data_IF_579346658819
#
_entry.id   IF_579346658819
#
_cell.length_a   1.000
_cell.length_b   1.000
_cell.length_c   1.000
_cell.angle_alpha   90.00
_cell.angle_beta   90.00
_cell.angle_gamma   90.00
#
_symmetry.space_group_name_H-M   'P 1'
#
loop_
_entity.id
_entity.type
_entity.pdbx_description
1 polymer ?
#
# COMPACT_ATOMS: atom_id res chain seq x y z
N UNK A 1 -10.07 0.03 6.86
CA UNK A 1 -9.74 -1.07 8.42
C UNK A 1 -9.16 -1.98 7.38
N UNK A 2 -8.19 -1.98 8.66
CA UNK A 2 -7.46 -4.00 8.46
C UNK A 2 -8.18 -5.20 8.81
N UNK A 3 -8.30 -5.64 7.69
CA UNK A 3 -8.56 -6.95 7.79
C UNK A 3 -7.62 -7.92 8.18
N UNK A 4 -7.72 -9.39 8.81
CA UNK A 4 -6.64 -10.06 9.01
C UNK A 4 -7.51 -11.48 8.56
N UNK A 5 -6.76 -12.18 7.58
CA UNK A 5 -7.20 -13.28 6.78
C UNK A 5 -6.46 -14.32 6.85
N UNK A 6 -7.57 -15.59 6.37
CA UNK A 6 -6.18 -16.92 5.90
C UNK A 6 -6.33 -17.38 4.09
N UNK A 7 -4.96 -16.92 3.82
CA UNK A 7 -5.13 -17.03 2.36
C UNK A 7 -5.34 -18.72 2.25
N UNK A 8 -5.93 -19.17 0.97
CA UNK A 8 -6.18 -20.45 0.35
C UNK A 8 -5.09 -21.78 0.90
N UNK A 9 -3.49 -21.24 1.13
CA UNK A 9 -2.45 -22.12 1.60
C UNK A 9 -2.40 -21.88 3.52
N UNK A 10 -3.55 -21.72 4.19
CA UNK A 10 -3.66 -21.29 5.36
C UNK A 10 -2.83 -20.57 6.07
N UNK A 11 -2.21 -19.15 5.03
CA UNK A 11 -1.15 -18.67 5.98
C UNK A 11 -1.65 -17.69 6.56
N UNK A 12 -1.75 -16.95 7.30
CA UNK A 12 -2.28 -14.98 7.29
C UNK A 12 -1.68 -14.03 6.74
N UNK A 13 -2.64 -13.35 6.34
CA UNK A 13 -2.51 -11.73 5.28
C UNK A 13 -3.34 -10.65 5.83
N UNK A 14 -3.08 -10.15 5.83
CA UNK A 14 -3.46 -8.68 6.06
C UNK A 14 -3.76 -7.62 5.41
N UNK A 15 -4.98 -7.53 4.66
CA UNK A 15 -5.01 -6.50 3.73
C UNK A 15 -5.73 -5.14 4.40
N UNK A 16 -6.25 -4.00 3.28
CA UNK A 16 -6.41 -2.91 3.55
C UNK A 16 -6.99 -2.60 2.55
N UNK A 17 -7.98 -2.12 2.13
CA UNK A 17 -8.52 -1.34 0.79
C UNK A 17 -9.08 0.21 0.96
N UNK A 18 -8.47 1.01 0.34
CA UNK A 18 -8.20 2.66 0.43
C UNK A 18 -8.82 2.76 -0.32
N UNK A 19 -9.84 4.13 -0.15
CA UNK A 19 -10.36 4.66 -1.12
C UNK A 19 -10.34 6.25 -1.19
N UNK A 20 -9.66 6.92 -2.18
CA UNK A 20 -9.92 8.37 -2.39
C UNK A 20 -10.80 8.93 -3.32
N UNK A 21 -11.40 10.27 -3.54
CA UNK A 21 -12.03 10.53 -4.37
C UNK A 21 -11.24 10.06 -5.84
N UNK A 22 -9.96 9.84 -6.19
CA UNK A 22 -9.75 10.05 -7.09
C UNK A 22 -8.97 8.48 -7.47
N UNK A 23 -8.61 7.99 -5.98
CA UNK A 23 -7.97 6.43 -6.27
C UNK A 23 -8.41 5.52 -5.55
N UNK A 24 -8.90 4.20 -5.85
CA UNK A 24 -9.28 3.14 -5.00
C UNK A 24 -8.25 2.32 -5.14
N UNK A 25 -7.37 1.92 -3.86
CA UNK A 25 -6.00 0.96 -3.98
C UNK A 25 -6.07 -0.15 -2.71
N UNK A 26 -6.04 -1.21 -2.97
CA UNK A 26 -5.78 -2.64 -2.45
C UNK A 26 -4.51 -3.03 -1.67
N UNK A 27 -4.24 -2.89 -1.17
CA UNK A 27 -3.09 -3.10 0.36
C UNK A 27 -3.13 -4.42 0.85
N UNK A 28 -1.64 -5.42 0.46
CA UNK A 28 -2.01 -6.45 1.30
C UNK A 28 -0.68 -6.52 1.95
N UNK A 29 -0.44 -7.48 3.09
CA UNK A 29 0.59 -8.14 3.37
C UNK A 29 0.42 -9.46 3.78
N UNK A 30 1.66 -9.87 3.50
CA UNK A 30 1.10 -11.38 2.82
C UNK A 30 3.04 -12.19 3.54
N UNK A 31 2.19 -13.48 4.18
CA UNK A 31 3.10 -14.31 4.82
C UNK A 31 3.84 -15.17 3.17
N UNK A 32 4.74 -15.45 2.82
CA UNK A 32 5.80 -16.58 1.87
C UNK A 32 6.79 -16.93 2.63
N UNK A 33 6.86 -18.10 2.73
CA UNK A 33 8.23 -19.26 3.40
C UNK A 33 8.68 -18.45 4.63
N UNK A 34 7.62 -17.92 5.58
CA UNK A 34 8.07 -17.65 6.90
C UNK A 34 8.76 -15.93 6.92
N UNK A 35 8.48 -15.60 5.68
CA UNK A 35 9.17 -13.85 5.24
C UNK A 35 7.71 -13.20 4.91
N UNK A 36 7.78 -11.82 5.63
CA UNK A 36 6.80 -11.23 4.74
C UNK A 36 7.07 -9.82 4.00
N UNK A 37 5.96 -10.20 3.29
CA UNK A 37 5.93 -9.09 1.89
C UNK A 37 4.87 -8.66 1.55
N UNK A 38 4.85 -7.21 1.12
CA UNK A 38 3.80 -6.22 0.67
C UNK A 38 4.03 -6.45 -0.81
N UNK A 39 2.43 -6.97 -1.12
CA UNK A 39 1.87 -7.50 -2.47
C UNK A 39 0.72 -6.08 -2.97
N UNK A 40 1.23 -5.42 -4.10
CA UNK A 40 0.13 -4.04 -4.09
C UNK A 40 0.46 -4.55 -5.77
N UNK A 41 -0.45 -4.23 -6.63
CA UNK A 41 -0.90 -3.93 -8.08
C UNK A 41 0.23 -3.15 -8.44
N UNK A 42 0.47 -1.96 -8.10
CA UNK A 42 2.05 -1.04 -8.76
C UNK A 42 3.13 -1.47 -8.77
N UNK A 43 3.61 -2.80 -8.14
CA UNK A 43 4.83 -3.22 -8.06
C UNK A 43 4.90 -4.75 -9.32
N UNK A 44 5.84 -4.84 -9.64
CA UNK A 44 6.19 -6.33 -10.93
C UNK A 44 5.79 -7.49 -9.49
N UNK A 45 6.63 -7.58 -8.28
CA UNK A 45 6.99 -8.50 -7.37
C UNK A 45 6.76 -8.28 -6.33
N UNK A 46 6.46 -9.04 -5.24
CA UNK A 46 6.36 -8.71 -4.08
C UNK A 46 7.10 -8.53 -3.37
N UNK A 47 7.31 -7.12 -2.35
CA UNK A 47 7.94 -6.28 -1.83
C UNK A 47 8.86 -6.83 -0.22
N UNK A 48 9.80 -6.86 -0.12
CA UNK A 48 9.88 -7.55 1.22
C UNK A 48 9.65 -6.00 2.44
N UNK A 49 8.94 -6.70 3.59
CA UNK A 49 8.10 -5.34 4.20
C UNK A 49 8.97 -4.44 4.82
N UNK A 50 10.00 -5.12 5.27
CA UNK A 50 11.38 -4.01 5.99
C UNK A 50 12.03 -3.29 4.90
N UNK A 51 11.88 -3.54 3.43
CA UNK A 51 12.95 -2.63 2.38
C UNK A 51 11.29 -1.46 2.33
N UNK A 52 10.37 -2.08 2.15
CA UNK A 52 8.94 -0.61 2.37
C UNK A 52 9.39 -0.05 3.68
N UNK A 53 9.41 -0.27 4.74
CA UNK A 53 9.49 0.44 5.73
C UNK A 53 10.91 1.26 6.01
N UNK A 54 12.10 0.84 5.49
CA UNK A 54 13.41 1.66 4.87
C UNK A 54 12.99 2.72 3.82
N UNK A 55 12.03 2.42 3.29
CA UNK A 55 11.88 3.45 1.69
C UNK A 55 11.61 4.24 2.31
N UNK A 56 10.29 4.11 3.41
CA UNK A 56 9.89 5.19 4.05
C UNK A 56 10.37 5.91 5.18
N UNK A 57 11.88 5.68 5.50
CA UNK A 57 12.22 6.71 6.28
C UNK A 57 12.91 5.91 7.72
N UNK A 58 12.11 4.61 7.87
CA UNK A 58 12.58 3.51 8.63
C UNK A 58 13.67 2.97 8.79
N UNK A 59 15.19 3.39 8.75
CA UNK A 59 16.43 2.93 8.45
C UNK A 59 16.87 1.87 9.44
N UNK A 60 16.30 2.18 10.81
CA UNK A 60 16.92 1.29 11.94
C UNK A 60 15.89 -0.01 12.07
N UNK A 61 16.35 -1.52 11.97
CA UNK A 61 15.77 -2.48 12.53
C UNK A 61 15.64 -2.39 13.62
N UNK A 62 15.51 -1.57 14.68
CA UNK A 62 15.70 -1.50 16.21
C UNK A 62 14.27 -0.93 15.98
N UNK A 63 14.18 0.32 15.49
CA UNK A 63 13.13 0.69 15.33
C UNK A 63 11.88 0.39 14.56
N UNK A 64 12.13 -0.29 13.40
CA UNK A 64 11.03 -1.37 12.52
C UNK A 64 10.40 -2.19 13.37
N UNK A 65 11.09 -3.26 14.25
CA UNK A 65 10.65 -3.87 15.11
C UNK A 65 9.87 -3.76 16.56
N UNK A 66 10.82 -2.44 17.09
CA UNK A 66 9.64 -1.71 18.09
C UNK A 66 8.49 -1.07 17.95
N UNK A 67 8.63 -0.27 16.71
CA UNK A 67 6.81 0.33 16.16
C UNK A 67 6.59 -1.30 16.36
N UNK A 68 6.56 -2.13 15.65
CA UNK A 68 5.85 -3.37 15.53
C UNK A 68 5.20 -3.70 17.02
N UNK A 69 6.34 -4.12 17.80
CA UNK A 69 5.90 -4.61 19.08
C UNK A 69 6.95 -5.19 19.84
N UNK A 70 7.09 -4.92 21.36
CA UNK A 70 8.16 -5.22 22.06
C UNK A 70 8.13 -6.34 22.71
N UNK A 71 7.18 -7.32 21.96
CA UNK A 71 6.65 -8.85 22.56
C UNK A 71 8.03 -9.63 21.76
N UNK A 72 8.53 -10.63 21.98
CA UNK A 72 9.93 -11.52 21.59
C UNK A 72 9.08 -12.56 20.67
N UNK A 73 8.35 -12.90 20.57
CA UNK A 73 7.96 -13.99 19.50
C UNK A 73 7.36 -12.70 17.76
N UNK A 74 7.35 -11.54 18.22
CA UNK A 74 7.55 -10.25 17.36
C UNK A 74 8.63 -10.29 16.48
N UNK A 75 10.17 -9.97 17.10
CA UNK A 75 11.03 -9.97 17.10
C UNK A 75 11.50 -11.87 16.37
N UNK A 76 10.95 -12.53 16.29
CA UNK A 76 11.39 -14.13 16.01
C UNK A 76 10.62 -13.75 14.80
N UNK A 77 9.67 -13.56 14.15
CA UNK A 77 8.93 -13.73 13.12
C UNK A 77 9.35 -12.67 11.84
N UNK A 78 9.54 -11.54 13.05
CA UNK A 78 10.12 -10.74 11.45
C UNK A 78 11.85 -10.77 11.24
N UNK A 79 12.74 -11.74 12.01
CA UNK A 79 13.79 -11.87 11.60
C UNK A 79 14.18 -12.29 10.57
N UNK A 80 13.54 -13.31 9.60
CA UNK A 80 13.86 -13.85 8.25
C UNK A 80 13.59 -12.73 7.33
N UNK A 81 12.69 -11.95 7.50
CA UNK A 81 12.48 -10.34 6.90
C UNK A 81 13.31 -9.69 6.79
N UNK A 82 14.15 -9.54 7.48
CA UNK A 82 14.97 -8.32 8.30
C UNK A 82 16.19 -9.22 7.22
N UNK A 83 16.23 -10.14 7.35
CA UNK A 83 17.40 -10.79 6.64
C UNK A 83 17.38 -10.75 5.50
N UNK A 84 16.48 -10.92 4.92
CA UNK A 84 16.04 -11.11 3.35
C UNK A 84 16.98 -9.58 2.56
N UNK A 85 16.28 -8.37 3.36
CA UNK A 85 16.63 -7.40 3.16
C UNK A 85 18.48 -6.55 2.85
N UNK A 86 18.93 -7.86 3.85
CA UNK A 86 20.56 -8.00 4.01
C UNK A 86 20.95 -8.21 2.70
N UNK A 87 20.24 -9.59 2.81
CA UNK A 87 20.70 -10.48 1.54
C UNK A 87 20.38 -9.55 -0.57
N UNK A 88 19.46 -9.00 0.04
CA UNK A 88 19.02 -8.02 -0.86
C UNK A 88 19.80 -6.59 -1.37
N UNK A 89 21.01 -6.66 -0.32
CA UNK A 89 22.09 -5.57 -0.19
C UNK A 89 21.18 -4.32 -0.37
N UNK A 90 19.76 -4.15 0.47
CA UNK A 90 19.04 -2.54 1.15
C UNK A 90 19.52 -1.89 2.15
N UNK A 91 20.61 -1.39 2.69
CA UNK A 91 20.51 -1.06 3.98
C UNK A 91 20.10 0.67 4.12
N UNK A 92 20.25 1.01 2.68
CA UNK A 92 19.86 2.60 3.29
C UNK A 92 18.43 3.25 2.92
N UNK A 93 18.17 4.48 2.88
CA UNK A 93 16.66 4.70 2.38
C UNK A 93 17.08 5.01 0.78
N UNK A 94 17.92 4.96 0.45
CA UNK A 94 18.01 5.62 -0.82
C UNK A 94 18.05 4.46 -1.49
N UNK A 95 19.07 3.30 -0.77
CA UNK A 95 19.00 2.02 -1.82
C UNK A 95 17.74 1.30 -1.69
N UNK A 96 16.77 1.26 -1.12
CA UNK A 96 15.38 0.77 -0.76
C UNK A 96 14.38 1.66 -2.02
N UNK A 97 14.53 2.77 -1.99
CA UNK A 97 13.48 3.56 -2.83
C UNK A 97 14.07 3.20 -4.68
N UNK A 98 15.62 2.82 -4.40
CA UNK A 98 16.26 2.50 -6.00
C UNK A 98 15.70 0.72 -6.13
N UNK A 99 15.23 0.13 -4.61
CA UNK A 99 15.24 -0.97 -5.68
C UNK A 99 13.61 -1.15 -5.49
N UNK A 100 12.90 -0.56 -4.64
CA UNK A 100 11.78 -0.35 -5.16
C UNK A 100 11.14 0.54 -6.77
N UNK A 101 11.87 1.37 -6.94
CA UNK A 101 12.02 1.78 -8.39
C UNK A 101 12.00 0.91 -9.46
N UNK A 102 13.11 0.26 -9.34
CA UNK A 102 13.03 -1.11 -10.52
C UNK A 102 12.19 -2.37 -10.34
N UNK A 103 11.12 -1.99 -9.47
CA UNK A 103 10.33 -2.94 -9.12
C UNK A 103 8.64 -2.39 -9.41
N UNK A 104 8.38 -1.70 -9.88
CA UNK A 104 7.72 -0.63 -10.74
C UNK A 104 6.76 -1.22 -11.58
N UNK A 105 5.65 -1.38 -11.78
CA UNK A 105 5.45 -1.56 -13.06
C UNK A 105 4.83 -0.25 -13.70
N UNK A 106 5.61 -0.29 -15.00
CA UNK A 106 5.83 1.02 -15.66
C UNK A 106 3.85 1.12 -16.39
N UNK A 107 3.57 2.26 -15.64
CA UNK A 107 2.19 2.07 -16.06
C UNK A 107 2.06 2.56 -18.07
N UNK A 108 1.33 2.21 -18.70
CA UNK A 108 1.25 1.62 -20.44
C UNK A 108 0.66 3.15 -20.40
N UNK A 109 0.61 4.43 -20.00
CA UNK A 109 -0.08 5.48 -19.89
C UNK A 109 0.70 6.62 -20.37
N UNK A 110 0.75 7.18 -21.45
CA UNK A 110 1.51 8.45 -21.98
C UNK A 110 2.96 8.31 -22.04
N UNK A 111 3.38 8.55 -23.20
CA UNK A 111 4.44 9.22 -24.27
C UNK A 111 4.79 10.57 -23.95
N UNK A 112 4.07 11.13 -22.85
CA UNK A 112 4.72 12.64 -22.21
C UNK A 112 5.51 12.86 -20.87
N UNK A 113 6.12 11.67 -20.19
CA UNK A 113 5.73 11.65 -18.82
C UNK A 113 7.35 11.72 -19.04
N UNK A 114 8.29 13.80 -19.05
CA UNK A 114 9.60 13.32 -18.85
C UNK A 114 9.96 12.56 -17.59
N UNK A 115 10.95 11.85 -18.24
CA UNK A 115 11.98 10.92 -16.82
C UNK A 115 12.49 11.33 -15.97
N UNK A 116 11.06 11.00 -15.18
CA UNK A 116 11.44 11.23 -13.59
C UNK A 116 12.10 9.95 -13.34
N UNK A 117 12.78 10.39 -12.75
CA UNK A 117 14.17 9.48 -11.48
C UNK A 117 13.20 8.08 -10.91
N UNK A 118 13.75 7.08 -11.02
CA UNK A 118 12.99 5.21 -10.47
C UNK A 118 12.49 5.60 -9.43
N UNK A 119 13.51 6.64 -8.21
CA UNK A 119 13.60 6.75 -6.73
C UNK A 119 12.03 7.96 -6.93
N UNK A 120 11.55 8.36 -7.80
CA UNK A 120 10.91 9.83 -7.39
C UNK A 120 9.28 8.88 -7.71
N UNK A 121 9.61 8.10 -8.81
CA UNK A 121 8.40 7.20 -9.44
C UNK A 121 8.22 6.31 -7.73
N UNK A 122 8.96 5.63 -7.20
CA UNK A 122 8.75 4.99 -6.04
C UNK A 122 8.27 5.11 -5.11
N UNK A 123 9.12 6.90 -4.81
CA UNK A 123 8.07 7.78 -3.79
C UNK A 123 7.09 8.22 -3.98
N UNK A 124 6.82 8.68 -5.48
CA UNK A 124 5.32 9.01 -5.58
C UNK A 124 4.02 7.97 -5.75
N UNK A 125 4.65 6.41 -5.36
CA UNK A 125 3.67 5.51 -5.40
C UNK A 125 3.54 4.96 -4.06
N UNK A 126 4.46 5.42 -3.31
CA UNK A 126 4.29 4.84 -1.65
C UNK A 126 3.54 6.39 -1.00
N UNK A 127 3.73 7.36 -1.39
CA UNK A 127 2.86 8.57 -1.32
C UNK A 127 1.26 8.29 -1.46
N UNK A 128 1.25 8.06 -3.01
CA UNK A 128 -0.06 8.91 -3.53
C UNK A 128 -1.10 7.13 -3.84
N UNK A 129 -0.27 6.08 -3.78
CA UNK A 129 -0.57 4.47 -3.86
C UNK A 129 -0.56 3.59 -2.97
N UNK A 130 0.42 3.39 -2.08
CA UNK A 130 0.18 2.65 -1.08
C UNK A 130 -0.42 3.45 -0.22
N UNK A 131 -1.76 2.71 0.81
CA UNK A 131 -2.29 3.24 1.63
C UNK A 131 -2.84 4.60 1.19
N UNK A 132 -3.40 4.98 0.08
CA UNK A 132 -3.73 6.00 -0.62
C UNK A 132 -5.13 7.45 0.10
N UNK A 133 -5.27 6.48 1.38
CA UNK A 133 -6.13 6.81 2.45
C UNK A 133 -5.51 7.73 3.53
N UNK A 134 -4.27 7.24 3.59
CA UNK A 134 -3.43 8.04 5.17
C UNK A 134 -2.56 8.94 3.62
N UNK A 135 -2.77 10.44 4.27
CA UNK A 135 -2.23 11.42 3.46
C UNK A 135 -0.86 11.63 3.80
N UNK A 136 -0.01 12.12 2.92
CA UNK A 136 1.55 12.34 2.92
C UNK A 136 2.03 13.79 2.57
N UNK A 137 2.32 14.71 3.55
CA UNK A 137 2.72 15.73 3.35
C UNK A 137 3.79 16.30 3.53
N UNK A 138 4.73 16.44 2.71
CA UNK A 138 6.01 17.01 2.57
C UNK A 138 6.82 15.80 2.65
N UNK A 139 6.46 14.89 1.91
CA UNK A 139 6.84 13.20 2.12
C UNK A 139 7.42 12.60 3.36
N UNK A 140 6.71 13.38 4.85
CA UNK A 140 6.52 13.11 5.74
C UNK A 140 5.65 11.44 5.96
N UNK A 141 6.18 10.77 6.01
CA UNK A 141 5.52 9.06 6.00
C UNK A 141 5.08 8.48 7.24
N UNK A 142 5.64 9.37 8.62
CA UNK A 142 5.68 9.20 9.65
C UNK A 142 4.09 8.48 10.30
N UNK A 143 3.07 8.78 9.77
CA UNK A 143 1.66 8.27 9.98
C UNK A 143 1.71 6.55 9.09
N UNK A 144 2.16 6.88 7.85
CA UNK A 144 1.80 6.05 6.86
C UNK A 144 2.53 4.68 7.04
N UNK A 145 3.97 5.27 7.68
CA UNK A 145 4.84 3.92 8.42
C UNK A 145 4.14 3.23 9.66
N UNK A 146 3.10 4.35 10.46
CA UNK A 146 2.55 3.76 11.77
C UNK A 146 1.71 3.27 11.57
N UNK A 147 0.86 3.50 10.32
CA UNK A 147 -0.36 2.28 10.02
C UNK A 147 0.10 0.95 9.36
N UNK A 148 0.85 1.06 8.48
CA UNK A 148 1.67 -0.31 8.53
C UNK A 148 2.62 -1.01 9.13
N UNK A 149 3.33 -0.44 9.99
CA UNK A 149 3.30 -1.09 11.09
C UNK A 149 2.62 -1.54 12.24
N UNK A 150 1.37 -1.46 12.30
CA UNK A 150 0.25 -1.51 13.19
C UNK A 150 -0.84 -2.39 12.03
N UNK A 151 -0.61 -2.59 10.78
CA UNK A 151 -0.73 -3.65 10.15
C UNK A 151 0.09 -5.25 10.36
N UNK A 152 1.11 -5.10 10.24
CA UNK A 152 2.57 -6.17 10.28
C UNK A 152 1.93 -6.67 11.80
N UNK A 153 1.77 -5.39 12.86
CA UNK A 153 1.73 -6.23 14.09
C UNK A 153 0.36 -6.72 14.00
N UNK A 154 -0.76 -6.40 14.01
CA UNK A 154 -2.56 -7.36 13.85
C UNK A 154 -2.13 -8.86 13.03
N UNK A 155 -1.08 -8.61 11.82
CA UNK A 155 -1.18 -10.11 11.22
C UNK A 155 0.31 -10.93 11.83
N UNK A 156 1.05 -10.92 12.80
CA UNK A 156 2.12 -10.70 14.21
C UNK A 156 1.22 -11.41 14.48
N UNK A 157 0.27 -11.07 15.41
CA UNK A 157 -0.94 -11.51 16.75
C UNK A 157 -1.59 -12.42 16.34
N UNK A 158 -1.75 -12.86 14.82
CA UNK A 158 -3.12 -13.70 14.28
C UNK A 158 -2.01 -14.85 14.47
N UNK A 159 -0.52 -14.89 13.81
CA UNK A 159 0.24 -15.74 13.75
C UNK A 159 0.55 -16.21 14.74
N UNK A 160 0.41 -15.85 16.18
CA UNK A 160 0.93 -16.07 17.55
C UNK A 160 -0.27 -17.10 18.10
N UNK A 161 -1.54 -16.15 17.85
CA UNK A 161 -3.16 -16.63 18.53
C UNK A 161 -3.71 -16.46 17.29
N UNK A 162 -4.30 -17.76 16.63
CA UNK A 162 -4.97 -18.21 15.82
C UNK A 162 -6.86 -17.54 15.78
N UNK A 163 -6.88 -17.06 17.28
CA UNK A 163 -8.30 -16.34 17.71
C UNK A 163 -8.02 -14.88 17.15
N UNK A 164 -6.75 -14.52 16.71
CA UNK A 164 -6.95 -13.02 16.34
C UNK A 164 -7.33 -12.94 14.78
N UNK A 165 -7.68 -13.94 14.51
CA UNK A 165 -8.43 -13.58 12.73
C UNK A 165 -9.29 -13.33 12.68
N UNK A 166 -9.67 -12.13 11.92
CA UNK A 166 -11.32 -11.62 11.65
C UNK A 166 -12.14 -12.47 11.26
N UNK A 167 -13.23 -12.58 11.52
CA UNK A 167 -14.64 -12.76 11.25
C UNK A 167 -14.47 -12.50 9.87
N UNK A 168 -15.01 -13.10 8.78
CA UNK A 168 -15.63 -12.50 7.41
C UNK A 168 -16.76 -11.90 7.23
N UNK A 169 -17.59 -12.49 8.10
CA UNK A 169 -19.27 -12.52 7.94
C UNK A 169 -19.77 -11.77 9.39
N UNK A 170 -18.52 -11.57 9.84
CA UNK A 170 -18.84 -10.24 11.15
C UNK A 170 -19.68 -8.62 10.44
N UNK A 171 -20.97 -8.65 10.40
CA UNK A 171 -21.64 -7.67 10.30
C UNK A 171 -21.01 -6.19 10.17
N UNK A 172 -20.73 -5.89 11.37
CA UNK A 172 -19.84 -4.84 11.59
C UNK A 172 -18.38 -4.47 10.69
N UNK A 173 -17.88 -5.85 9.58
CA UNK A 173 -17.17 -5.62 8.58
C UNK A 173 -17.45 -5.42 7.56
N UNK A 174 -18.87 -5.21 7.30
CA UNK A 174 -19.46 -4.70 6.07
C UNK A 174 -20.01 -3.65 6.01
N UNK A 175 -19.79 -3.08 4.70
CA UNK A 175 -20.48 -1.68 4.35
C UNK A 175 -21.59 -1.71 3.41
N UNK A 176 -23.09 -1.23 4.10
CA UNK A 176 -24.48 -1.13 3.24
C UNK A 176 -23.90 -0.22 2.20
N UNK A 177 -24.22 -0.77 0.75
CA UNK A 177 -24.54 0.86 -0.35
C UNK A 177 -25.87 0.87 -0.50
N UNK A 178 -26.32 2.26 -0.09
CA UNK A 178 -27.64 2.83 -0.36
C UNK A 178 -27.31 3.38 -1.85
N UNK A 179 -29.03 3.40 -2.42
CA UNK A 179 -29.51 3.72 -3.41
C UNK A 179 -28.94 5.60 -3.73
N UNK A 180 -28.88 5.99 -2.53
CA UNK A 180 -28.52 7.32 -2.88
C UNK A 180 -27.01 7.61 -3.41
N UNK A 181 -26.06 6.76 -2.35
CA UNK A 181 -24.58 6.55 -2.77
C UNK A 181 -24.35 6.26 -4.23
N UNK A 182 -25.14 5.43 -4.65
CA UNK A 182 -24.77 4.40 -5.90
C UNK A 182 -25.40 5.58 -7.39
N UNK A 183 -26.15 6.80 -6.73
CA UNK A 183 -27.04 7.17 -7.87
C UNK A 183 -25.68 8.74 -7.38
N UNK A 184 -25.35 8.59 -6.24
CA UNK A 184 -24.50 10.32 -6.33
C UNK A 184 -22.98 9.71 -7.25
N UNK A 185 -22.13 8.57 -7.00
CA UNK A 185 -21.32 8.21 -7.72
C UNK A 185 -21.60 8.22 -9.08
N UNK A 186 -22.68 7.59 -9.95
CA UNK A 186 -23.09 8.00 -11.31
C UNK A 186 -23.00 9.25 -12.00
N UNK A 187 -24.16 9.85 -10.92
CA UNK A 187 -24.16 11.27 -11.00
C UNK A 187 -22.89 12.05 -11.28
N UNK A 188 -22.08 11.93 -10.25
CA UNK A 188 -20.45 12.69 -10.48
C UNK A 188 -19.58 12.41 -11.63
N UNK A 189 -19.34 10.97 -11.70
CA UNK A 189 -18.59 10.47 -12.82
C UNK A 189 -19.46 10.84 -14.35
N UNK A 190 -20.90 10.89 -14.82
CA UNK A 190 -21.59 11.74 -16.24
C UNK A 190 -21.19 12.85 -15.58
N UNK A 191 -21.13 14.03 -14.82
CA UNK A 191 -20.71 14.94 -14.53
C UNK A 191 -19.48 15.72 -15.03
N UNK A 192 -18.54 14.79 -14.00
CA UNK A 192 -16.98 14.79 -14.95
C UNK A 192 -16.85 14.25 -16.47
N UNK A 193 -17.87 13.44 -16.82
CA UNK A 193 -17.75 13.58 -18.39
C UNK A 193 -18.12 14.90 -19.15
N UNK A 194 -19.70 14.88 -18.83
CA UNK A 194 -20.05 16.41 -19.47
C UNK A 194 -19.06 17.37 -19.63
N UNK A 195 -18.56 17.81 -18.54
CA UNK A 195 -17.12 18.89 -17.99
C UNK A 195 -16.56 18.61 -19.09
N UNK A 196 -15.90 17.07 -19.77
CA UNK A 196 -14.60 17.23 -20.06
C UNK A 196 -14.91 17.05 -21.50
N UNK A 197 -16.31 16.52 -22.25
CA UNK A 197 -16.80 17.25 -23.36
C UNK A 197 -17.01 18.50 -24.08
N UNK A 198 -17.91 18.88 -22.73
CA UNK A 198 -17.75 20.34 -23.08
C UNK A 198 -16.89 21.15 -22.95
N UNK A 199 -15.55 20.82 -22.30
CA UNK A 199 -14.39 21.40 -22.69
C UNK A 199 -14.07 21.28 -23.97
N UNK A 200 -13.68 20.19 -24.37
CA UNK A 200 -13.20 19.23 -25.89
C UNK A 200 -13.83 20.29 -27.24
N UNK A 201 -15.18 20.50 -26.96
CA UNK A 201 -16.07 21.23 -27.87
C UNK A 201 -15.49 22.39 -27.62
N UNK A 202 -15.36 23.22 -26.84
CA UNK A 202 -14.80 25.03 -26.51
C UNK A 202 -14.11 25.27 -27.28
N UNK A 203 -13.08 23.73 -26.95
CA UNK A 203 -11.21 24.24 -27.32
C UNK A 203 -11.24 23.94 -28.81
N UNK A 204 -11.96 23.58 -29.47
CA UNK A 204 -11.95 22.82 -30.86
C UNK A 204 -12.86 24.06 -31.34
N UNK A 205 -14.10 24.95 -31.18
CA UNK A 205 -14.35 26.39 -31.46
C UNK A 205 -13.47 27.53 -31.72
N UNK A 206 -12.99 27.12 -30.23
CA UNK A 206 -11.60 28.66 -30.17
C UNK A 206 -10.32 27.90 -30.82
N UNK A 207 -10.25 27.43 -31.38
CA UNK A 207 -8.71 26.96 -31.82
C UNK A 207 -9.60 26.73 -33.46
N UNK A 208 -10.41 27.66 -33.98
CA UNK A 208 -10.66 28.37 -35.51
C UNK A 208 -10.60 29.62 -35.30
#
# INVERSE_FOLDING_TARGET
RIIIDLDSHGQVTSSVTSSTHERKSKTNVIVKHGKLYLKHNAFSDDIPIAAVMRAMGVESDQEFVQMVGQEPGFANLLSPSIQDCKTLRVFTHQQALEYLGSKVKMARQMFHRRTRSKVDEARDILANVVLCHVPVVMFNFQQKVSYLALMVRKMLLAMLDPSAVDDRDYYGNKRLELAGGLLALLFEDLFKRLNSDLKRQADAVLSK
#
